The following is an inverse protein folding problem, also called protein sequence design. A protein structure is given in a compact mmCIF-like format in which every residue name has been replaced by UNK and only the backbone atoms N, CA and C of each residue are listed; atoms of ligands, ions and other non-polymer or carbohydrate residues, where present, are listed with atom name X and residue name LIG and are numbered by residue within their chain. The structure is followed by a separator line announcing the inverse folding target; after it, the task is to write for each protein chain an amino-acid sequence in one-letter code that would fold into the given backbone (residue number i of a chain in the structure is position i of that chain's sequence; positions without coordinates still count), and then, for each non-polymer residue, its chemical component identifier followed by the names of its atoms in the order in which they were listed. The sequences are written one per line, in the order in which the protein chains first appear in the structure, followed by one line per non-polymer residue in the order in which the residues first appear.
data_IF_473084027244
#
_entry.id   IF_473084027244
#
_cell.length_a   1.000
_cell.length_b   1.000
_cell.length_c   1.000
_cell.angle_alpha   90.00
_cell.angle_beta   90.00
_cell.angle_gamma   90.00
#
_symmetry.space_group_name_H-M   'P 1'
#
loop_
_entity.id
_entity.type
_entity.pdbx_description
1 polymer ?
#
# COMPACT_ATOMS: atom_id res chain seq x y z
N UNK A 1 -12.94 -13.96 9.63
CA UNK A 1 -13.01 -13.43 8.20
C UNK A 1 -11.32 -12.06 8.37
N UNK A 2 -10.35 -12.72 7.45
CA UNK A 2 -9.63 -11.62 7.47
C UNK A 2 -10.19 -10.09 6.89
N UNK A 3 -10.24 -8.75 7.94
CA UNK A 3 -10.59 -7.38 7.45
C UNK A 3 -9.23 -6.55 7.30
N UNK A 4 -9.40 -5.40 6.82
CA UNK A 4 -8.37 -4.26 6.98
C UNK A 4 -8.05 -4.29 8.28
N UNK A 5 -6.75 -3.42 8.69
CA UNK A 5 -6.53 -3.05 10.04
C UNK A 5 -6.55 -2.22 10.09
N UNK A 6 -6.50 -0.79 8.79
CA UNK A 6 -6.58 0.69 8.87
C UNK A 6 -7.50 0.88 9.91
N UNK A 7 -7.58 2.24 10.96
CA UNK A 7 -8.46 2.56 11.08
C UNK A 7 -9.53 3.48 10.61
N UNK A 8 -10.81 3.43 11.09
CA UNK A 8 -11.74 3.59 10.25
C UNK A 8 -12.00 2.90 8.68
N UNK A 9 -11.46 1.71 8.91
CA UNK A 9 -11.85 1.17 7.29
C UNK A 9 -12.65 -0.17 7.73
N UNK A 10 -13.85 -0.03 6.81
CA UNK A 10 -14.95 -1.26 6.91
C UNK A 10 -14.61 -2.17 5.88
N UNK A 11 -13.40 -2.11 4.63
CA UNK A 11 -13.07 -3.04 3.70
C UNK A 11 -13.07 -4.24 4.31
N UNK A 12 -12.73 -5.65 3.44
CA UNK A 12 -12.65 -7.01 3.93
C UNK A 12 -12.77 -7.94 2.83
N UNK A 13 -11.86 -8.91 2.65
CA UNK A 13 -12.48 -9.72 1.79
C UNK A 13 -13.55 -10.30 1.05
N UNK A 14 -14.66 -9.94 2.06
CA UNK A 14 -15.64 -10.44 1.82
C UNK A 14 -16.61 -9.46 0.39
N UNK A 15 -15.85 -8.04 0.80
CA UNK A 15 -16.56 -7.22 -0.02
C UNK A 15 -15.81 -7.28 -1.53
N UNK A 16 -14.86 -8.31 -1.66
CA UNK A 16 -14.45 -8.71 -2.93
C UNK A 16 -13.22 -7.72 -2.83
N UNK A 17 -12.75 -6.92 -1.93
CA UNK A 17 -11.32 -6.56 -2.02
C UNK A 17 -10.16 -7.17 -1.98
N UNK A 18 -9.25 -6.67 -2.48
CA UNK A 18 -7.60 -7.54 -2.03
C UNK A 18 -7.10 -7.04 -0.72
N UNK A 19 -6.58 -7.83 -0.45
CA UNK A 19 -6.19 -7.15 1.03
C UNK A 19 -4.48 -8.02 0.89
N UNK A 20 -3.59 -7.31 1.59
CA UNK A 20 -2.26 -7.54 1.48
C UNK A 20 -1.83 -7.14 3.03
N UNK A 21 -1.33 -8.48 3.28
CA UNK A 21 -0.66 -9.12 4.34
C UNK A 21 0.63 -7.86 4.78
N UNK A 22 1.26 -7.63 5.63
CA UNK A 22 2.24 -6.89 6.05
C UNK A 22 3.54 -7.40 5.65
N UNK A 23 3.91 -6.76 5.04
CA UNK A 23 5.66 -7.66 4.91
C UNK A 23 6.47 -8.45 5.66
N UNK A 24 6.77 -9.59 5.37
CA UNK A 24 7.85 -10.19 6.75
C UNK A 24 9.06 -10.31 5.97
N UNK A 25 10.22 -11.33 6.53
CA UNK A 25 11.74 -11.35 6.19
C UNK A 25 12.25 -10.06 6.53
N UNK A 26 13.70 -10.20 6.75
CA UNK A 26 14.93 -9.37 6.96
C UNK A 26 15.25 -8.42 6.06
N UNK A 27 14.65 -8.77 4.63
CA UNK A 27 15.12 -7.50 3.87
C UNK A 27 13.88 -6.96 3.75
N UNK A 28 12.53 -6.86 4.72
CA UNK A 28 11.08 -5.95 4.65
C UNK A 28 11.50 -5.40 6.42
N UNK A 29 12.06 -5.59 6.85
CA UNK A 29 12.33 -4.91 8.08
C UNK A 29 11.76 -3.43 8.62
N UNK A 30 12.39 -2.65 7.67
CA UNK A 30 12.72 -1.13 6.92
C UNK A 30 11.12 -0.85 6.45
N UNK A 31 10.82 -1.57 5.76
CA UNK A 31 9.31 -1.14 4.59
C UNK A 31 8.15 -1.50 6.03
N UNK A 32 8.36 -2.69 6.95
CA UNK A 32 7.64 -3.30 7.96
C UNK A 32 7.39 -1.88 9.12
N UNK A 33 8.35 -1.46 9.09
CA UNK A 33 8.75 -0.83 10.49
C UNK A 33 7.48 0.75 9.69
N UNK A 34 8.30 1.38 8.71
CA UNK A 34 6.94 2.55 7.78
C UNK A 34 5.36 1.70 7.77
N UNK A 35 5.05 0.75 7.48
CA UNK A 35 4.24 0.09 7.62
C UNK A 35 2.98 0.01 9.13
N UNK A 36 4.17 -0.01 10.08
CA UNK A 36 3.48 -0.12 11.34
C UNK A 36 3.64 1.32 11.92
N UNK A 37 4.27 1.76 11.28
CA UNK A 37 3.76 3.58 11.67
C UNK A 37 3.13 4.09 11.34
N UNK A 38 2.74 3.93 10.05
CA UNK A 38 1.61 4.68 9.86
C UNK A 38 -0.01 3.89 9.67
N UNK A 39 0.26 2.86 9.93
CA UNK A 39 -1.19 2.03 10.80
C UNK A 39 -1.63 2.91 12.29
N UNK A 40 -0.58 3.51 12.85
CA UNK A 40 -0.77 3.75 13.79
C UNK A 40 -0.99 2.73 15.01
N UNK A 41 -0.71 1.55 14.88
CA UNK A 41 -0.38 0.75 15.64
C UNK A 41 0.82 0.07 16.32
N UNK A 42 0.71 0.02 17.72
CA UNK A 42 2.03 -0.97 18.22
C UNK A 42 1.50 -2.27 18.68
N UNK A 43 2.06 -3.23 18.18
CA UNK A 43 1.39 -4.53 18.26
C UNK A 43 2.17 -5.62 18.01
N UNK A 44 2.67 -6.89 18.62
CA UNK A 44 3.14 -7.75 18.15
C UNK A 44 2.53 -8.57 17.14
N UNK A 45 1.48 -8.66 16.79
CA UNK A 45 0.53 -9.14 15.63
C UNK A 45 0.72 -8.48 14.44
N UNK A 46 2.21 -7.86 13.77
CA UNK A 46 2.09 -7.42 13.00
C UNK A 46 2.17 -8.03 11.75
N UNK A 47 2.22 -9.37 11.86
CA UNK A 47 2.46 -10.70 10.90
C UNK A 47 0.94 -10.89 10.18
N UNK A 48 -0.16 -11.12 11.44
CA UNK A 48 -1.71 -10.96 11.13
C UNK A 48 -2.66 -9.45 9.92
N UNK A 49 -1.84 -8.46 10.56
CA UNK A 49 -2.21 -7.89 9.91
C UNK A 49 -2.43 -7.08 8.27
N UNK A 50 -3.38 -7.21 7.82
CA UNK A 50 -3.81 -6.85 6.48
C UNK A 50 -4.27 -5.15 5.96
N UNK A 51 -3.64 -4.80 5.02
CA UNK A 51 -4.42 -4.03 4.35
C UNK A 51 -5.26 -3.98 3.16
N UNK A 52 -6.34 -3.67 2.93
CA UNK A 52 -6.78 -3.72 1.53
C UNK A 52 -6.17 -2.36 0.49
N UNK A 53 -6.34 -2.60 -0.79
CA UNK A 53 -5.73 -2.25 -2.11
C UNK A 53 -6.02 -0.34 -1.67
N UNK A 54 -7.16 -0.51 -1.49
CA UNK A 54 -7.37 0.93 -1.04
C UNK A 54 -6.48 1.90 -0.40
N UNK A 55 -6.09 1.68 0.21
CA UNK A 55 -4.54 2.03 1.22
C UNK A 55 -3.40 2.37 0.40
N UNK A 56 -3.28 2.21 -0.54
CA UNK A 56 -2.21 1.56 -1.71
C UNK A 56 -2.50 2.70 -2.80
N UNK A 57 -1.54 3.48 -3.62
CA UNK A 57 -2.17 4.34 -5.06
C UNK A 57 -1.77 2.86 -6.01
N UNK A 58 -2.25 3.70 -7.13
CA UNK A 58 -1.89 2.23 -8.48
C UNK A 58 -0.74 2.02 -8.34
N UNK A 59 0.23 3.41 -8.25
CA UNK A 59 2.11 3.16 -8.73
C UNK A 59 2.45 2.29 -7.83
N UNK A 60 2.30 1.99 -6.57
CA UNK A 60 2.84 1.61 -5.58
C UNK A 60 2.31 -0.39 -6.09
N UNK A 61 1.64 -0.88 -7.13
CA UNK A 61 1.50 -1.72 -7.80
C UNK A 61 2.56 -2.33 -8.74
N UNK A 62 2.78 -3.51 -8.80
CA UNK A 62 3.04 -3.98 -10.21
C UNK A 62 2.53 -3.90 -10.98
N UNK A 63 2.27 -2.68 -12.13
CA UNK A 63 1.28 -2.85 -13.43
C UNK A 63 1.72 -3.92 -14.26
N UNK A 64 2.85 -4.09 -14.43
CA UNK A 64 3.52 -5.18 -15.42
C UNK A 64 2.75 -6.31 -14.76
N UNK A 65 3.12 -7.03 -14.01
CA UNK A 65 2.82 -8.02 -13.03
C UNK A 65 1.34 -8.20 -13.08
N UNK A 66 0.45 -7.24 -12.70
CA UNK A 66 -0.63 -7.09 -13.15
C UNK A 66 -1.40 -7.25 -14.31
N UNK A 67 -0.97 -6.91 -15.45
CA UNK A 67 -1.64 -6.79 -16.73
C UNK A 67 -0.94 -8.67 -17.47
N UNK A 68 0.25 -8.96 -17.09
CA UNK A 68 0.67 -9.92 -17.56
C UNK A 68 -0.42 -11.28 -16.82
N UNK A 69 -0.71 -11.46 -15.39
CA UNK A 69 -1.26 -12.28 -14.84
C UNK A 69 -2.80 -12.11 -14.69
N UNK A 70 -3.05 -10.56 -14.08
CA UNK A 70 -4.33 -10.38 -13.25
C UNK A 70 -3.94 -10.24 -11.73
N UNK A 71 -3.02 -10.63 -11.58
CA UNK A 71 -2.28 -10.28 -10.18
C UNK A 71 -2.11 -9.26 -9.76
N UNK A 72 -2.51 -8.71 -8.58
CA UNK A 72 -2.45 -7.03 -8.06
C UNK A 72 -1.34 -7.50 -7.46
N UNK A 73 0.14 -6.48 -6.97
CA UNK A 73 1.16 -7.45 -6.46
C UNK A 73 1.67 -6.02 -6.05
N UNK A 74 2.10 -5.95 -4.40
CA UNK A 74 2.83 -4.58 -4.31
C UNK A 74 4.26 -4.50 -4.55
N UNK A 75 4.97 -3.58 -5.12
CA UNK A 75 5.99 -2.92 -5.41
C UNK A 75 7.18 -3.90 -3.64
N UNK A 76 8.71 -3.59 -4.21
CA UNK A 76 8.83 -3.94 -3.14
C UNK A 76 9.42 -3.29 -2.12
N UNK A 77 9.06 -1.85 -2.73
CA UNK A 77 9.37 -0.64 -2.01
C UNK A 77 7.63 -0.54 -1.23
N UNK A 78 6.63 -0.73 -1.99
CA UNK A 78 5.32 -0.22 -1.78
C UNK A 78 4.93 0.03 0.35
N UNK A 79 4.57 1.45 0.22
CA UNK A 79 3.96 1.51 1.56
C UNK A 79 2.65 2.21 1.19
N UNK A 80 1.87 1.87 2.58
CA UNK A 80 0.44 2.28 2.27
C UNK A 80 0.13 3.97 2.75
N UNK A 81 -0.05 4.81 1.99
CA UNK A 81 -0.16 5.78 1.93
C UNK A 81 -1.38 6.69 2.45
N UNK A 82 -2.72 6.04 2.07
CA UNK A 82 -4.08 6.75 1.89
C UNK A 82 -4.31 6.27 3.83
N UNK A 83 -4.22 7.22 4.28
CA UNK A 83 -4.71 7.21 5.71
C UNK A 83 -5.76 8.38 5.68
N UNK A 84 -7.17 7.69 6.63
CA UNK A 84 -7.47 9.28 6.86
C UNK A 84 -7.62 9.67 8.10
N UNK A 85 -6.44 9.25 8.84
CA UNK A 85 -5.85 10.06 10.17
C UNK A 85 -5.78 11.25 9.90
N UNK A 86 -5.99 12.30 10.90
CA UNK A 86 -5.94 13.52 10.68
C UNK A 86 -3.93 14.04 11.06
N UNK A 87 -3.55 13.19 11.07
CA UNK A 87 -2.11 13.53 11.38
C UNK A 87 -0.92 13.16 9.85
N UNK A 88 -1.21 12.87 8.79
CA UNK A 88 -0.23 12.11 8.15
C UNK A 88 -0.70 13.47 6.74
N UNK A 89 0.54 14.73 7.20
CA UNK A 89 0.26 15.82 5.90
C UNK A 89 1.08 14.70 4.73
N UNK A 90 0.12 14.80 3.62
CA UNK A 90 1.20 14.54 2.48
C UNK A 90 2.73 14.68 1.88
N UNK A 91 3.54 13.88 1.96
CA UNK A 91 4.49 14.16 0.91
C UNK A 91 4.76 13.22 -0.16
N UNK A 92 4.87 14.01 -1.25
CA UNK A 92 5.13 13.33 -2.64
C UNK A 92 5.24 12.84 -3.66
N UNK A 93 4.39 13.29 -4.04
CA UNK A 93 4.14 12.81 -5.83
C UNK A 93 4.78 13.67 -6.38
N UNK A 94 5.99 13.88 -6.41
CA UNK A 94 6.55 14.74 -7.32
C UNK A 94 6.81 13.50 -8.37
N UNK A 95 5.86 14.09 -9.54
CA UNK A 95 5.58 13.29 -11.23
C UNK A 95 6.19 14.53 -11.80
N UNK A 96 8.05 15.05 -12.13
CA UNK A 96 7.96 16.00 -13.81
C UNK A 96 7.15 15.00 -14.85
N UNK A 97 6.23 15.22 -14.76
CA UNK A 97 5.50 15.33 -15.97
C UNK A 97 5.94 16.47 -16.99
N UNK A 98 7.10 16.83 -17.59
CA UNK A 98 7.00 17.60 -18.75
C UNK A 98 6.74 16.49 -19.94
N UNK A 99 6.09 17.31 -20.51
CA UNK A 99 5.37 16.77 -21.92
C UNK A 99 5.75 18.19 -22.98
N UNK A 100 6.58 17.86 -23.85
CA UNK A 100 6.14 18.46 -25.38
C UNK A 100 7.18 17.56 -26.66
N UNK A 101 7.21 16.66 -27.16
CA UNK A 101 6.31 16.98 -28.53
C UNK A 101 7.47 18.51 -29.11
N UNK A 102 8.04 18.96 -30.24
CA UNK A 102 7.61 17.65 -31.55
C UNK A 102 8.70 18.73 -32.22
N UNK A 103 9.29 17.34 -33.52
CA UNK A 103 9.30 17.59 -35.04
C UNK A 103 9.81 18.61 -35.14
N UNK A 104 11.67 19.06 -35.82
CA UNK A 104 11.75 18.85 -37.30
C UNK A 104 13.26 19.21 -37.83
#
# INVERSE_FOLDING_TARGET
MPSCCAVNCTSSAVKGKRLFSVPCGEQNIERRKEWLHRIGRKGLEARAWRLCEDHFTDDQFEQMILKKTGVKKLKPYAVPSIFSSPHFSKEEGTVPRDRRQESR
#
